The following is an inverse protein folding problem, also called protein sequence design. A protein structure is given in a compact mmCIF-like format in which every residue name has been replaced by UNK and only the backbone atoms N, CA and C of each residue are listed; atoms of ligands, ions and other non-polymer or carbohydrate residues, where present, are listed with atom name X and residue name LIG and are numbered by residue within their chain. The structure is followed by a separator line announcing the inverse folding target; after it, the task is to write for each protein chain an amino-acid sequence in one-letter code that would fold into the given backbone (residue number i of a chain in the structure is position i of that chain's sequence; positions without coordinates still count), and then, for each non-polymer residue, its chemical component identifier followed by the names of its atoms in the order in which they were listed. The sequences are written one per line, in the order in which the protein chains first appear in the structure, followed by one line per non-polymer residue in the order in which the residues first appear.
data_IF_245681827269
#
_entry.id   IF_245681827269
#
_cell.length_a   1.000
_cell.length_b   1.000
_cell.length_c   1.000
_cell.angle_alpha   90.00
_cell.angle_beta   90.00
_cell.angle_gamma   90.00
#
_symmetry.space_group_name_H-M   'P 1'
#
loop_
_entity.id
_entity.type
_entity.pdbx_description
1 polymer ?
#
# COMPACT_ATOMS: atom_id res chain seq x y z
N UNK A 1 -23.02 -14.21 3.50
CA UNK A 1 -23.29 -14.37 1.85
C UNK A 1 -24.21 -12.85 1.68
N UNK A 2 -24.63 -11.48 2.37
CA UNK A 2 -24.72 -10.51 1.23
C UNK A 2 -23.58 -9.58 1.67
N UNK A 3 -22.90 -9.53 2.44
CA UNK A 3 -21.41 -8.99 2.65
C UNK A 3 -20.18 -9.40 1.81
N UNK A 4 -20.23 -10.48 1.41
CA UNK A 4 -19.48 -11.34 0.29
C UNK A 4 -19.52 -10.93 -1.28
N UNK A 5 -20.89 -11.11 -1.33
CA UNK A 5 -21.68 -10.72 -2.69
C UNK A 5 -21.38 -8.83 -3.13
N UNK A 6 -21.53 -7.70 -2.39
CA UNK A 6 -21.20 -6.19 -2.08
C UNK A 6 -19.66 -6.47 -2.54
N UNK A 7 -18.87 -6.97 -1.91
CA UNK A 7 -17.18 -6.79 -1.89
C UNK A 7 -16.73 -7.55 -3.37
N UNK A 8 -17.90 -8.29 -3.93
CA UNK A 8 -16.52 -8.38 -5.47
C UNK A 8 -17.82 -7.88 -6.58
N UNK A 9 -18.75 -7.23 -6.25
CA UNK A 9 -19.45 -6.57 -6.88
C UNK A 9 -18.63 -4.30 -7.12
N UNK A 10 -18.08 -4.34 -5.78
CA UNK A 10 -17.15 -3.18 -6.09
C UNK A 10 -16.08 -3.22 -7.00
N UNK A 11 -15.57 -4.60 -6.66
CA UNK A 11 -13.91 -4.78 -7.20
C UNK A 11 -14.57 -4.75 -8.99
N UNK A 12 -15.57 -5.12 -9.48
CA UNK A 12 -16.34 -5.14 -10.65
C UNK A 12 -16.70 -3.96 -11.36
N UNK A 13 -17.29 -2.97 -10.56
CA UNK A 13 -17.66 -1.79 -10.99
C UNK A 13 -16.35 -1.12 -10.84
N UNK A 14 -15.23 -1.20 -9.95
CA UNK A 14 -13.90 -0.91 -10.38
C UNK A 14 -13.29 -1.07 -11.60
N UNK A 15 -13.48 -1.92 -11.74
CA UNK A 15 -13.01 -2.47 -13.27
C UNK A 15 -13.70 -1.85 -14.97
N UNK A 16 -14.97 -2.33 -14.40
CA UNK A 16 -16.02 -1.80 -15.66
C UNK A 16 -15.98 -0.43 -15.64
N UNK A 17 -15.80 0.17 -14.61
CA UNK A 17 -15.69 1.71 -14.79
C UNK A 17 -14.82 1.87 -15.56
N UNK A 18 -13.70 1.03 -15.82
CA UNK A 18 -12.43 1.55 -16.25
C UNK A 18 -11.87 1.11 -16.97
N UNK A 19 -12.53 0.28 -17.95
CA UNK A 19 -12.48 -0.58 -19.11
C UNK A 19 -13.60 0.69 -20.31
N UNK A 20 -14.59 1.13 -19.69
CA UNK A 20 -15.01 2.03 -20.47
C UNK A 20 -14.39 3.56 -20.53
N UNK A 21 -13.15 3.45 -19.94
CA UNK A 21 -12.24 4.36 -20.08
C UNK A 21 -11.28 4.43 -21.01
N UNK A 22 -10.83 3.13 -21.09
CA UNK A 22 -10.02 2.50 -22.16
C UNK A 22 -10.45 2.82 -23.90
N UNK A 23 -12.13 2.42 -23.93
CA UNK A 23 -12.58 2.33 -25.34
C UNK A 23 -13.22 3.93 -25.35
N UNK A 24 -13.66 4.77 -24.74
CA UNK A 24 -13.88 6.14 -24.84
C UNK A 24 -13.02 7.84 -25.12
N UNK A 25 -11.70 7.12 -24.79
CA UNK A 25 -10.76 8.40 -24.46
C UNK A 25 -10.65 9.67 -23.39
N UNK A 26 -11.61 8.58 -22.40
CA UNK A 26 -12.02 8.91 -21.31
C UNK A 26 -11.25 8.99 -20.25
N UNK A 27 -10.45 10.03 -19.33
CA UNK A 27 -9.80 9.20 -18.36
C UNK A 27 -10.43 8.65 -17.44
N UNK A 28 -10.33 7.51 -16.91
CA UNK A 28 -10.82 6.25 -16.07
C UNK A 28 -10.80 7.20 -14.62
N UNK A 29 -12.21 7.31 -14.03
CA UNK A 29 -12.68 7.60 -12.84
C UNK A 29 -11.33 7.83 -11.97
N UNK A 30 -10.80 8.56 -10.98
CA UNK A 30 -9.65 8.60 -10.41
C UNK A 30 -10.39 7.92 -9.02
N UNK A 31 -9.59 7.62 -7.86
CA UNK A 31 -10.49 6.79 -6.50
C UNK A 31 -10.55 7.89 -5.80
N UNK A 32 -11.69 7.85 -5.51
CA UNK A 32 -12.01 8.78 -4.39
C UNK A 32 -11.73 8.51 -3.01
N UNK A 33 -11.04 10.01 -2.38
CA UNK A 33 -10.18 9.72 -1.32
C UNK A 33 -11.25 11.07 -0.27
N UNK A 34 -12.41 10.49 0.28
CA UNK A 34 -13.44 11.55 0.84
C UNK A 34 -13.93 11.05 1.75
N UNK A 35 -14.68 11.94 2.32
CA UNK A 35 -15.41 11.46 3.97
C UNK A 35 -14.97 11.16 5.22
N UNK A 36 -15.57 11.18 6.43
CA UNK A 36 -14.92 10.97 7.69
C UNK A 36 -14.65 10.12 7.66
N UNK A 37 -14.77 8.78 7.36
CA UNK A 37 -14.73 7.17 7.74
C UNK A 37 -13.54 7.36 6.86
N UNK A 38 -12.98 7.41 5.39
CA UNK A 38 -11.88 7.72 4.60
C UNK A 38 -10.89 8.34 5.08
N UNK A 39 -11.10 9.73 6.01
CA UNK A 39 -10.05 10.61 6.62
C UNK A 39 -9.90 9.65 7.76
N UNK A 40 -10.28 9.06 8.67
CA UNK A 40 -10.20 8.12 9.56
C UNK A 40 -9.36 6.59 9.43
N UNK A 41 -9.53 6.44 8.51
CA UNK A 41 -9.24 5.28 7.59
C UNK A 41 -7.34 5.63 7.35
N UNK A 42 -7.11 6.68 6.46
CA UNK A 42 -6.08 7.48 6.18
C UNK A 42 -5.37 8.13 6.84
N UNK A 43 -6.04 8.33 8.24
CA UNK A 43 -4.71 8.79 9.01
C UNK A 43 -4.08 7.64 9.63
N UNK A 44 -4.74 6.03 10.03
CA UNK A 44 -3.90 5.29 10.52
C UNK A 44 -4.23 4.95 12.57
N UNK A 45 -4.88 6.11 12.51
CA UNK A 45 -4.86 6.16 13.88
C UNK A 45 -4.24 7.24 14.39
N UNK A 46 -3.37 8.02 13.81
CA UNK A 46 -2.73 9.32 13.86
C UNK A 46 -3.30 10.22 13.90
N UNK A 47 -3.84 10.86 15.00
CA UNK A 47 -4.47 12.18 14.95
C UNK A 47 -3.99 13.47 14.53
N UNK A 48 -2.46 13.79 14.23
CA UNK A 48 -2.19 14.81 13.54
C UNK A 48 -1.91 14.38 11.97
N UNK A 49 -2.92 12.95 11.95
CA UNK A 49 -2.66 12.73 10.44
C UNK A 49 -3.92 13.19 9.92
N UNK A 50 -4.73 12.86 10.90
CA UNK A 50 -6.51 13.22 10.38
C UNK A 50 -6.73 15.01 10.45
N UNK A 51 -5.97 15.49 11.56
CA UNK A 51 -6.24 16.72 11.54
C UNK A 51 -5.54 17.96 10.50
N UNK A 52 -4.36 17.06 9.83
CA UNK A 52 -3.79 17.55 8.70
C UNK A 52 -4.73 17.90 6.97
N UNK A 53 -5.31 16.07 7.41
CA UNK A 53 -6.35 16.11 6.23
C UNK A 53 -7.76 17.01 6.06
N UNK A 54 -8.37 17.58 7.79
CA UNK A 54 -9.46 17.94 7.90
C UNK A 54 -9.13 19.61 7.92
N UNK A 55 -7.91 19.86 8.11
CA UNK A 55 -7.59 21.51 8.31
C UNK A 55 -7.09 21.51 6.70
N UNK A 56 -6.37 20.65 5.60
CA UNK A 56 -6.56 21.03 4.01
C UNK A 56 -7.55 20.95 3.61
N UNK A 57 -8.98 20.37 3.49
CA UNK A 57 -10.14 20.17 3.23
C UNK A 57 -10.69 21.56 3.45
N UNK A 58 -10.62 22.12 5.03
CA UNK A 58 -11.29 23.11 5.34
C UNK A 58 -10.92 24.51 4.52
N UNK A 59 -8.69 24.99 4.26
CA UNK A 59 -8.35 25.83 4.08
C UNK A 59 -8.27 25.59 2.59
N UNK A 60 -9.18 24.73 1.65
CA UNK A 60 -9.26 24.36 0.62
C UNK A 60 -11.11 24.90 0.19
N UNK A 61 -11.52 24.67 1.08
CA UNK A 61 -12.90 25.18 1.01
C UNK A 61 -13.23 26.48 1.33
N UNK A 62 -12.68 26.83 2.25
CA UNK A 62 -13.21 28.28 2.48
C UNK A 62 -12.26 29.05 0.82
N UNK A 63 -11.05 28.77 0.49
CA UNK A 63 -10.43 29.67 -0.67
C UNK A 63 -11.77 29.21 -1.85
N UNK A 64 -12.69 28.68 -2.13
CA UNK A 64 -13.45 28.55 -2.84
C UNK A 64 -14.98 29.32 -2.25
N UNK A 65 -14.61 29.27 -1.07
CA UNK A 65 -15.80 30.60 -0.92
C UNK A 65 -17.21 29.66 -0.09
N UNK A 66 -16.63 28.63 0.35
CA UNK A 66 -17.43 28.30 1.16
C UNK A 66 -17.28 28.35 2.93
N UNK A 67 -18.58 28.78 3.22
CA UNK A 67 -18.24 28.98 4.74
C UNK A 67 -18.35 28.18 6.06
N UNK A 68 -17.41 27.28 5.88
CA UNK A 68 -17.01 26.28 6.86
C UNK A 68 -17.52 26.41 8.08
N UNK A 69 -16.83 27.99 8.65
CA UNK A 69 -17.49 27.97 10.18
C UNK A 69 -19.17 28.32 10.63
N UNK A 70 -20.03 28.75 9.08
CA UNK A 70 -21.33 28.17 9.71
C UNK A 70 -21.90 27.09 9.16
N UNK A 71 -20.76 25.86 9.07
CA UNK A 71 -21.23 24.54 9.17
C UNK A 71 -21.88 23.99 7.53
N UNK A 72 -21.50 25.02 6.36
CA UNK A 72 -21.54 24.56 4.91
C UNK A 72 -20.55 23.41 4.77
N UNK A 73 -21.23 22.64 3.87
CA UNK A 73 -21.16 21.13 3.38
C UNK A 73 -19.69 21.34 2.88
N UNK A 74 -18.13 20.50 3.07
CA UNK A 74 -17.09 20.60 2.06
C UNK A 74 -17.67 19.74 1.19
N UNK A 75 -17.32 20.47 -0.52
CA UNK A 75 -17.08 18.90 -1.37
C UNK A 75 -16.92 18.19 -1.09
N UNK A 76 -17.08 16.80 -2.22
CA UNK A 76 -16.42 15.87 -1.95
C UNK A 76 -14.86 16.18 -2.83
N UNK A 77 -14.72 17.00 -3.51
CA UNK A 77 -13.29 17.33 -4.65
C UNK A 77 -12.39 17.87 -3.82
N UNK A 78 -13.21 18.89 -2.65
CA UNK A 78 -11.61 19.68 -1.83
C UNK A 78 -11.46 18.47 -0.98
N UNK A 79 -12.54 17.45 -0.67
CA UNK A 79 -11.64 16.55 0.37
C UNK A 79 -10.54 15.76 -0.46
N UNK A 80 -11.59 15.29 -1.60
CA UNK A 80 -10.58 14.88 -2.29
C UNK A 80 -9.16 15.16 -2.64
N UNK A 81 -9.00 16.29 -3.02
CA UNK A 81 -7.90 17.36 -3.23
C UNK A 81 -6.72 17.15 -2.06
N UNK A 82 -7.62 17.65 -0.92
CA UNK A 82 -6.89 17.52 0.49
C UNK A 82 -6.43 16.49 0.71
N UNK A 83 -6.96 15.35 0.44
CA UNK A 83 -6.23 13.83 0.67
C UNK A 83 -5.20 13.58 -0.32
N UNK A 84 -5.36 13.83 -1.25
CA UNK A 84 -3.87 14.11 -2.19
C UNK A 84 -2.61 14.85 -1.53
N UNK A 85 -3.43 15.78 -1.44
CA UNK A 85 -1.86 17.03 -1.10
C UNK A 85 -1.32 16.95 0.02
N UNK A 86 -1.88 16.37 0.96
CA UNK A 86 -1.63 15.76 2.87
C UNK A 86 -0.77 14.45 2.34
N UNK A 87 -1.50 13.61 1.37
CA UNK A 87 -0.14 12.66 1.07
C UNK A 87 1.07 12.53 0.57
N UNK A 88 0.51 13.52 -0.30
CA UNK A 88 1.78 13.88 -1.08
C UNK A 88 3.15 14.29 -0.31
N UNK A 89 2.44 15.64 0.26
CA UNK A 89 3.67 16.12 1.79
C UNK A 89 4.25 14.84 2.74
N UNK A 90 3.63 14.50 2.98
CA UNK A 90 3.68 13.06 3.84
C UNK A 90 4.91 12.23 3.13
N UNK A 91 4.70 11.72 1.82
CA UNK A 91 5.18 11.26 0.93
C UNK A 91 6.96 11.93 0.17
N UNK A 92 6.65 12.69 0.46
CA UNK A 92 8.12 13.72 -0.15
C UNK A 92 8.63 14.46 1.06
N UNK A 93 8.32 13.98 2.69
CA UNK A 93 8.89 14.13 3.66
C UNK A 93 9.95 13.23 4.21
N UNK A 94 9.89 12.00 3.48
CA UNK A 94 10.38 10.47 4.16
C UNK A 94 11.66 10.74 3.74
N UNK A 95 12.02 11.23 2.46
CA UNK A 95 14.09 11.51 2.63
C UNK A 95 14.23 12.89 3.33
N UNK A 96 13.97 13.55 3.69
CA UNK A 96 13.99 14.60 4.35
C UNK A 96 14.11 14.37 5.99
N UNK A 97 13.18 13.92 6.56
CA UNK A 97 12.73 13.92 7.81
C UNK A 97 13.86 12.28 8.45
N UNK A 98 14.10 11.46 7.53
CA UNK A 98 14.29 10.37 8.20
C UNK A 98 15.29 10.60 8.47
N UNK A 99 16.55 10.22 9.63
CA UNK A 99 18.35 10.42 10.06
C UNK A 99 18.28 9.22 9.36
N UNK A 100 19.98 9.18 9.03
CA UNK A 100 20.41 8.17 8.46
C UNK A 100 20.26 6.86 9.63
N UNK A 101 20.39 6.00 9.41
CA UNK A 101 21.18 5.22 10.63
C UNK A 101 20.79 3.37 10.35
N UNK A 102 22.05 2.94 10.22
CA UNK A 102 22.36 1.97 10.07
C UNK A 102 22.60 1.28 8.37
N UNK A 103 23.05 1.97 7.74
CA UNK A 103 23.08 2.21 6.09
C UNK A 103 21.39 2.11 5.67
N UNK A 104 20.69 2.84 6.30
CA UNK A 104 19.44 3.06 5.77
C UNK A 104 19.23 4.79 5.72
N UNK A 105 18.69 5.36 4.63
CA UNK A 105 18.43 6.30 4.87
C UNK A 105 16.99 7.12 4.64
N UNK A 106 16.78 7.85 3.97
CA UNK A 106 15.15 8.71 3.91
C UNK A 106 15.04 8.59 2.15
N UNK A 107 16.05 8.54 1.59
CA UNK A 107 15.55 8.06 -0.31
C UNK A 107 15.47 6.74 -0.47
N UNK A 108 15.90 5.96 0.11
CA UNK A 108 15.83 4.65 0.17
C UNK A 108 14.60 3.91 0.62
N UNK A 109 13.90 4.99 1.73
CA UNK A 109 12.91 4.56 1.95
C UNK A 109 11.61 5.10 1.81
N UNK A 110 11.66 5.96 1.03
CA UNK A 110 11.27 6.63 -0.08
C UNK A 110 10.80 6.31 -1.48
N UNK A 111 12.17 5.32 -1.60
CA UNK A 111 12.02 4.28 -3.03
C UNK A 111 11.13 2.99 -3.45
N UNK A 112 11.25 2.46 -1.70
CA UNK A 112 10.76 1.58 -1.28
C UNK A 112 9.01 1.66 -1.02
N UNK A 113 8.93 2.38 -0.41
CA UNK A 113 7.47 3.00 -0.46
C UNK A 113 6.98 3.32 -1.67
N UNK A 114 7.78 4.20 -2.85
CA UNK A 114 7.24 4.23 -3.78
C UNK A 114 7.06 3.21 -4.91
N UNK A 115 8.05 2.04 -4.37
CA UNK A 115 8.16 0.51 -5.75
C UNK A 115 6.83 -0.41 -5.08
N UNK A 116 6.63 -0.63 -3.63
CA UNK A 116 5.82 -1.13 -3.34
C UNK A 116 4.16 -0.47 -3.53
N UNK A 117 4.40 1.12 -3.57
CA UNK A 117 3.12 1.61 -4.22
C UNK A 117 2.89 1.05 -5.60
N UNK A 118 3.80 1.22 -6.39
CA UNK A 118 3.41 0.46 -7.40
C UNK A 118 3.13 -0.73 -8.27
N UNK A 119 3.74 -1.75 -7.10
CA UNK A 119 3.28 -3.29 -6.83
C UNK A 119 1.80 -3.52 -6.62
N UNK A 120 1.39 -2.55 -5.71
CA UNK A 120 0.22 -2.38 -5.44
C UNK A 120 -0.45 -2.07 -6.26
N UNK A 121 -0.31 -1.13 -6.50
CA UNK A 121 -1.12 -0.78 -7.83
C UNK A 121 -1.38 -1.34 -8.78
N UNK A 122 -0.29 -1.92 -9.33
CA UNK A 122 -0.96 -3.04 -10.20
C UNK A 122 -1.67 -4.18 -10.01
N UNK A 123 -1.34 -4.86 -8.81
CA UNK A 123 -2.40 -5.52 -7.84
C UNK A 123 -4.05 -5.04 -7.85
N UNK A 124 -4.23 -3.80 -7.67
CA UNK A 124 -5.22 -3.01 -7.40
C UNK A 124 -5.91 -3.32 -9.19
N UNK A 125 -5.16 -2.86 -9.68
CA UNK A 125 -5.78 -2.40 -11.54
C UNK A 125 -6.20 -3.90 -12.43
N UNK A 126 -4.86 -5.17 -12.01
CA UNK A 126 -5.28 -6.30 -12.53
C UNK A 126 -5.80 -7.34 -11.87
N UNK A 127 -5.64 -7.84 -10.80
CA UNK A 127 -5.62 -8.70 -10.14
C UNK A 127 -6.82 -9.03 -9.72
N UNK A 128 -7.93 -10.08 -10.07
CA UNK A 128 -8.65 -10.40 -10.36
C UNK A 128 -9.65 -10.82 -9.37
N UNK A 129 -9.39 -11.25 -7.92
CA UNK A 129 -10.10 -11.51 -6.70
C UNK A 129 -9.93 -10.82 -5.81
N UNK A 130 -8.44 -10.54 -5.60
CA UNK A 130 -8.26 -9.21 -4.52
C UNK A 130 -7.20 -8.06 -5.04
N UNK A 131 -7.76 -7.58 -5.38
CA UNK A 131 -6.91 -6.37 -5.76
C UNK A 131 -6.64 -5.12 -4.50
N UNK A 132 -7.57 -5.42 -3.37
CA UNK A 132 -7.28 -4.10 -2.46
C UNK A 132 -5.98 -4.71 -1.54
N UNK A 133 -5.11 -4.31 -1.62
CA UNK A 133 -4.10 -4.40 -0.56
C UNK A 133 -3.30 -3.51 0.10
N UNK A 134 -2.26 -3.75 1.12
CA UNK A 134 -1.32 -2.60 1.85
C UNK A 134 -0.74 -3.69 2.71
N UNK A 135 -0.73 -5.36 2.48
CA UNK A 135 0.10 -5.99 3.58
C UNK A 135 1.12 -6.59 2.61
N UNK A 136 2.51 -6.68 3.28
CA UNK A 136 3.46 -6.64 3.00
C UNK A 136 3.75 -8.31 3.60
N UNK A 137 3.37 -9.51 3.10
CA UNK A 137 3.73 -10.56 4.11
C UNK A 137 4.65 -11.32 3.96
N UNK A 138 5.79 -11.78 4.39
CA UNK A 138 6.78 -11.98 4.26
C UNK A 138 6.62 -13.67 4.73
N UNK A 139 7.19 -14.37 3.88
CA UNK A 139 6.59 -15.70 3.87
C UNK A 139 7.93 -16.73 4.34
N UNK A 140 8.91 -16.44 4.67
CA UNK A 140 9.74 -16.62 5.23
C UNK A 140 10.83 -16.23 5.83
N UNK A 141 9.97 -15.77 7.21
CA UNK A 141 10.67 -14.61 7.91
C UNK A 141 12.02 -15.36 8.50
N UNK A 142 12.19 -16.84 9.13
CA UNK A 142 13.17 -17.01 9.65
C UNK A 142 14.47 -16.79 8.62
N UNK A 143 14.29 -16.06 7.67
CA UNK A 143 15.97 -15.41 6.73
C UNK A 143 15.84 -14.16 7.06
N UNK A 144 14.94 -13.49 7.93
CA UNK A 144 15.38 -12.60 8.26
C UNK A 144 15.73 -11.98 9.39
N UNK A 145 16.64 -12.50 9.94
CA UNK A 145 17.76 -12.84 10.88
C UNK A 145 19.18 -13.24 10.20
N UNK A 146 19.29 -13.33 9.36
CA UNK A 146 20.61 -14.04 8.69
C UNK A 146 21.27 -12.64 8.33
N UNK A 147 22.85 -12.71 8.84
CA UNK A 147 23.42 -11.13 8.39
C UNK A 147 23.48 -10.71 7.24
N UNK A 148 23.37 -12.06 5.78
CA UNK A 148 22.96 -11.38 4.27
C UNK A 148 21.39 -9.84 4.55
N UNK A 149 20.14 -10.67 5.64
CA UNK A 149 19.07 -9.90 5.76
C UNK A 149 19.05 -8.41 6.63
N UNK A 150 20.50 -8.32 7.08
CA UNK A 150 20.17 -7.38 8.35
C UNK A 150 20.30 -5.90 7.64
N UNK A 151 20.13 -5.67 6.79
CA UNK A 151 19.51 -4.27 6.16
C UNK A 151 18.20 -4.30 5.90
N UNK A 152 17.84 -5.51 5.24
CA UNK A 152 16.59 -5.41 5.42
C UNK A 152 15.48 -5.39 6.59
N UNK A 153 16.41 -6.28 7.62
CA UNK A 153 15.86 -6.47 9.13
C UNK A 153 15.97 -4.94 9.97
N UNK A 154 16.84 -4.36 9.44
CA UNK A 154 17.02 -2.77 10.26
C UNK A 154 16.39 -2.05 9.61
N UNK A 155 15.86 -1.90 8.08
CA UNK A 155 14.87 -1.22 7.14
C UNK A 155 13.40 -1.34 7.73
N UNK A 156 12.80 -2.75 8.31
CA UNK A 156 11.79 -2.68 8.69
C UNK A 156 11.63 -2.66 10.19
N UNK A 157 12.28 -2.51 11.11
CA UNK A 157 12.41 -1.79 11.77
C UNK A 157 12.10 -0.61 12.62
N UNK A 158 13.15 -0.38 11.21
CA UNK A 158 13.07 1.55 11.36
C UNK A 158 12.13 1.94 10.89
N UNK A 159 11.52 1.39 9.67
CA UNK A 159 10.03 1.53 8.89
C UNK A 159 8.73 1.63 9.85
N UNK A 160 8.99 0.85 11.26
CA UNK A 160 7.85 0.44 11.82
C UNK A 160 8.12 1.81 13.10
N UNK A 161 9.11 2.00 13.50
CA UNK A 161 9.41 3.74 14.45
C UNK A 161 9.38 4.92 13.67
N UNK A 162 9.34 4.92 12.38
CA UNK A 162 9.05 6.34 12.02
C UNK A 162 7.53 6.28 11.57
N UNK A 163 6.98 5.05 11.84
CA UNK A 163 5.63 4.67 11.47
C UNK A 163 5.00 5.09 9.62
N UNK A 164 6.14 4.51 8.64
CA UNK A 164 5.76 4.36 7.54
C UNK A 164 5.18 2.80 7.41
N UNK A 165 5.39 1.87 8.07
CA UNK A 165 5.01 0.51 8.38
C UNK A 165 4.50 0.48 9.50
N UNK A 166 3.05 -0.71 9.80
CA UNK A 166 2.88 -1.05 10.66
C UNK A 166 3.06 -2.32 10.75
N UNK A 167 3.20 -3.00 12.17
CA UNK A 167 3.28 -4.33 12.27
C UNK A 167 2.36 -4.69 12.62
N UNK A 168 1.31 -5.73 11.87
CA UNK A 168 0.22 -6.20 11.68
C UNK A 168 0.05 -7.24 12.85
N UNK A 169 -0.79 -7.17 14.01
CA UNK A 169 -0.66 -8.53 15.14
C UNK A 169 -1.48 -8.98 14.52
N UNK A 170 -1.13 -10.46 15.28
CA UNK A 170 -1.50 -11.75 14.54
C UNK A 170 -3.36 -11.78 15.65
N UNK A 171 -4.70 -11.60 14.65
CA UNK A 171 -5.62 -11.47 15.68
C UNK A 171 -5.76 -13.30 15.07
N UNK A 172 -6.78 -14.03 15.71
CA UNK A 172 -7.56 -15.11 15.58
C UNK A 172 -7.93 -15.29 14.00
N UNK A 173 -8.62 -14.34 13.35
CA UNK A 173 -8.84 -14.64 11.75
C UNK A 173 -7.71 -15.08 10.73
N UNK A 174 -6.03 -14.55 10.99
CA UNK A 174 -5.04 -14.52 10.72
C UNK A 174 -4.30 -15.74 10.88
N UNK A 175 -4.21 -16.61 12.24
CA UNK A 175 -3.70 -17.78 12.60
C UNK A 175 -3.63 -18.81 11.56
N UNK A 176 -2.50 -19.40 11.25
CA UNK A 176 -2.90 -20.67 10.61
C UNK A 176 -3.63 -21.93 11.51
N UNK A 177 -4.71 -22.30 10.95
CA UNK A 177 -5.50 -23.27 11.24
C UNK A 177 -4.46 -24.74 11.78
N UNK A 178 -3.08 -24.53 10.82
CA UNK A 178 -2.45 -26.01 11.06
C UNK A 178 -1.14 -25.75 11.74
N UNK A 179 -0.99 -25.77 13.13
CA UNK A 179 0.32 -25.56 13.53
C UNK A 179 1.81 -25.60 13.06
N UNK A 180 2.07 -26.57 11.75
CA UNK A 180 2.89 -26.89 11.00
C UNK A 180 3.33 -25.24 9.68
N UNK A 181 2.28 -24.81 9.42
CA UNK A 181 2.65 -23.28 8.82
C UNK A 181 3.54 -22.22 9.18
N UNK A 182 4.53 -22.35 8.30
CA UNK A 182 5.54 -20.96 8.91
C UNK A 182 4.43 -20.04 9.14
N UNK A 183 4.57 -19.09 10.06
CA UNK A 183 3.74 -18.08 10.54
C UNK A 183 4.41 -16.86 9.74
N UNK A 184 3.59 -15.97 9.33
CA UNK A 184 4.29 -15.19 8.35
C UNK A 184 4.36 -13.97 9.00
N UNK A 185 5.42 -13.29 8.62
CA UNK A 185 5.11 -11.65 9.59
C UNK A 185 4.70 -10.68 8.68
N UNK A 186 4.04 -10.13 8.89
CA UNK A 186 3.12 -9.12 8.24
C UNK A 186 3.38 -7.32 8.36
N UNK A 187 3.63 -6.80 7.53
CA UNK A 187 3.39 -5.38 7.39
C UNK A 187 2.56 -5.03 6.93
N UNK A 188 1.78 -3.44 7.18
CA UNK A 188 0.91 -2.72 6.66
C UNK A 188 1.55 -1.40 6.08
N UNK A 189 1.57 -0.91 4.97
CA UNK A 189 1.97 0.62 4.63
C UNK A 189 0.66 1.63 5.18
N UNK A 190 1.11 2.44 5.36
CA UNK A 190 0.65 3.70 6.73
C UNK A 190 -0.21 4.32 5.50
N UNK A 191 -1.68 3.83 5.77
CA UNK A 191 -2.81 4.34 4.86
C UNK A 191 -2.44 5.96 3.83
N UNK A 192 -1.75 6.65 4.88
CA UNK A 192 -1.83 8.33 4.37
C UNK A 192 -1.13 8.41 3.04
N UNK A 193 -0.20 7.37 2.41
CA UNK A 193 0.42 7.13 1.67
C UNK A 193 -0.28 6.85 0.20
N UNK A 194 -2.00 6.52 0.84
CA UNK A 194 -2.33 5.32 -0.60
C UNK A 194 -3.15 6.73 -1.63
N UNK A 195 -3.44 8.01 -1.27
CA UNK A 195 -3.65 9.05 -2.17
C UNK A 195 -2.39 9.58 -3.26
N UNK A 196 -1.26 9.27 -2.49
CA UNK A 196 -0.15 9.60 -3.63
C UNK A 196 0.37 8.85 -4.28
N UNK A 197 -0.11 7.40 -3.91
CA UNK A 197 -0.03 6.14 -4.51
C UNK A 197 -0.69 6.03 -5.61
N UNK A 198 -1.73 6.02 -5.00
CA UNK A 198 -2.97 6.09 -5.97
C UNK A 198 -3.33 4.29 -6.09
N UNK A 199 -3.51 4.20 -4.29
CA UNK A 199 -4.14 3.05 -4.41
C UNK A 199 -4.84 2.62 -3.13
N UNK A 200 -5.54 1.85 -3.41
CA UNK A 200 -6.44 1.42 -1.86
C UNK A 200 -6.35 1.67 -0.96
N UNK A 201 -6.56 2.48 0.34
CA UNK A 201 -6.32 3.03 1.57
C UNK A 201 -7.28 1.50 2.79
N UNK A 202 -7.62 0.93 1.79
CA UNK A 202 -8.06 -0.40 2.11
C UNK A 202 -7.34 -1.64 2.09
N UNK A 203 -7.20 -2.28 3.61
CA UNK A 203 -5.66 -3.30 4.15
C UNK A 203 -6.62 -4.78 3.90
N UNK A 204 -7.96 -5.04 3.11
CA UNK A 204 -8.79 -5.94 3.16
C UNK A 204 -7.86 -7.36 2.89
N UNK A 205 -7.40 -7.65 2.09
CA UNK A 205 -6.67 -8.56 1.56
C UNK A 205 -4.73 -8.90 2.24
N UNK A 206 -4.54 -9.72 2.66
CA UNK A 206 -3.20 -10.19 3.47
C UNK A 206 -2.57 -10.68 2.74
N UNK A 207 -2.59 -10.75 1.65
CA UNK A 207 -1.77 -12.18 0.79
C UNK A 207 -0.66 -11.57 -0.60
N UNK A 208 -0.40 -10.30 -0.33
CA UNK A 208 0.82 -9.91 -1.21
C UNK A 208 1.72 -10.44 -0.19
N UNK A 209 2.18 -11.84 -0.55
CA UNK A 209 3.70 -12.49 -0.17
C UNK A 209 4.65 -12.43 -0.67
N UNK A 210 5.79 -11.74 -0.37
CA UNK A 210 7.22 -11.41 -0.80
C UNK A 210 8.16 -12.29 -0.33
N UNK A 211 9.30 -12.88 -0.56
CA UNK A 211 10.43 -13.02 0.24
C UNK A 211 11.40 -12.26 0.92
N UNK A 212 11.99 -12.68 1.81
CA UNK A 212 13.24 -11.89 2.38
C UNK A 212 13.76 -11.89 1.23
N UNK A 213 14.48 -12.51 0.34
CA UNK A 213 15.52 -11.77 -0.87
C UNK A 213 14.81 -10.98 -1.61
N UNK A 214 13.45 -11.52 -2.14
CA UNK A 214 12.92 -9.89 -2.57
C UNK A 214 12.76 -8.87 -2.57
N UNK A 215 12.06 -8.44 -1.08
CA UNK A 215 12.36 -7.20 -0.46
C UNK A 215 13.97 -6.78 -0.49
N UNK A 216 15.01 -7.50 0.28
CA UNK A 216 16.38 -7.16 -0.26
C UNK A 216 16.36 -6.66 -1.25
N UNK A 217 16.25 -7.57 -2.26
CA UNK A 217 16.57 -6.83 -3.44
C UNK A 217 16.07 -5.58 -4.04
N UNK A 218 14.89 -4.85 -3.67
CA UNK A 218 13.69 -3.76 -3.74
C UNK A 218 15.12 -2.59 -3.35
N UNK A 219 15.60 -3.06 -2.09
CA UNK A 219 16.28 -1.96 -1.42
C UNK A 219 18.19 -1.50 -2.00
N UNK A 220 18.34 -2.52 -2.81
CA UNK A 220 19.55 -2.97 -3.75
C UNK A 220 19.94 -2.15 -5.23
N UNK A 221 20.38 -1.22 -5.25
CA UNK A 221 20.32 -0.23 -6.47
C UNK A 221 20.20 -0.45 -7.90
N UNK A 222 21.64 -2.29 -7.86
CA UNK A 222 21.46 -2.54 -9.17
C UNK A 222 20.12 -3.48 -9.41
N UNK A 223 19.67 -4.88 -8.37
CA UNK A 223 18.73 -5.33 -8.60
C UNK A 223 17.69 -4.64 -8.65
N UNK A 224 16.85 -3.73 -8.10
CA UNK A 224 15.08 -3.14 -7.59
C UNK A 224 14.52 -2.98 -9.00
N UNK A 225 15.29 -2.55 -10.23
CA UNK A 225 14.64 -2.44 -11.37
C UNK A 225 13.62 -3.16 -11.85
N UNK A 226 14.84 -4.74 -12.14
CA UNK A 226 14.38 -5.48 -12.30
C UNK A 226 13.95 -5.93 -11.54
N UNK A 227 13.89 -6.81 -10.01
CA UNK A 227 12.39 -6.97 -9.23
C UNK A 227 11.22 -6.65 -8.85
N UNK A 228 11.80 -5.32 -9.31
CA UNK A 228 10.23 -4.76 -9.46
C UNK A 228 9.45 -4.96 -10.20
N UNK A 229 9.99 -5.42 -11.49
CA UNK A 229 9.18 -5.71 -12.24
C UNK A 229 8.47 -6.57 -12.39
N UNK A 230 9.24 -7.96 -11.73
CA UNK A 230 8.98 -9.55 -11.54
C UNK A 230 7.25 -9.40 -10.78
N UNK A 231 7.92 -8.38 -9.78
CA UNK A 231 6.73 -8.22 -8.61
C UNK A 231 5.95 -8.02 -9.54
N UNK A 232 5.61 -7.13 -10.01
CA UNK A 232 4.66 -6.25 -10.66
C UNK A 232 3.79 -7.26 -11.71
N UNK A 233 5.00 -8.03 -12.28
CA UNK A 233 3.95 -9.17 -13.14
C UNK A 233 3.34 -9.86 -12.17
N UNK A 234 4.16 -10.11 -11.35
CA UNK A 234 3.51 -11.44 -10.39
C UNK A 234 2.31 -10.95 -10.03
N UNK A 235 1.77 -9.54 -9.80
CA UNK A 235 0.47 -9.28 -9.22
C UNK A 235 -0.64 -9.52 -10.62
N UNK A 236 -0.57 -9.62 -11.26
CA UNK A 236 -1.61 -9.78 -12.67
C UNK A 236 -2.45 -10.79 -12.61
N UNK A 237 -1.51 -11.79 -12.04
CA UNK A 237 -1.94 -13.23 -12.21
C UNK A 237 -2.66 -14.00 -11.26
N UNK A 238 -3.73 -14.08 -11.12
CA UNK A 238 -4.53 -14.68 -10.08
C UNK A 238 -3.58 -15.91 -9.93
N UNK A 239 -3.25 -16.57 -8.66
CA UNK A 239 -2.31 -17.77 -8.56
C UNK A 239 -3.30 -19.23 -9.16
N UNK A 240 -2.91 -19.41 -10.04
CA UNK A 240 -3.50 -20.62 -10.43
C UNK A 240 -2.09 -21.28 -11.80
N UNK A 241 -1.06 -20.20 -11.47
CA UNK A 241 0.12 -21.10 -12.93
C UNK A 241 1.62 -20.28 -12.53
N UNK A 242 2.24 -21.02 -11.75
CA UNK A 242 3.55 -20.99 -11.78
C UNK A 242 3.69 -22.18 -12.18
N UNK A 243 4.41 -22.89 -13.25
CA UNK A 243 4.87 -24.14 -13.27
C UNK A 243 6.10 -24.21 -12.41
N UNK A 244 6.18 -24.72 -11.33
CA UNK A 244 7.54 -25.25 -10.23
C UNK A 244 8.70 -25.15 -10.98
N UNK A 245 9.84 -24.67 -11.01
CA UNK A 245 10.89 -24.74 -11.35
C UNK A 245 11.64 -26.29 -11.66
N UNK A 246 10.94 -26.56 -12.50
CA UNK A 246 11.51 -28.65 -12.79
C UNK A 246 12.38 -28.22 -13.80
N UNK A 247 13.66 -28.77 -13.35
CA UNK A 247 14.84 -29.50 -13.96
C UNK A 247 16.06 -28.31 -13.95
N UNK A 248 16.67 -28.71 -13.03
CA UNK A 248 18.37 -28.95 -13.69
C UNK A 248 17.86 -30.13 -12.53
N UNK A 249 18.18 -31.83 -13.25
CA UNK A 249 18.44 -33.06 -13.13
C UNK A 249 20.17 -33.04 -12.86
N UNK A 250 20.31 -34.13 -11.74
CA UNK A 250 21.48 -34.22 -11.50
C UNK A 250 21.75 -35.48 -13.01
N UNK A 251 22.19 -35.54 -13.84
CA UNK A 251 23.35 -36.88 -13.90
C UNK A 251 24.55 -36.85 -13.49
#
# INVERSE_FOLDING_TARGET
MSEYRNKLEVAAIFRLLREKGKVEGRKSRRKIYAGFDTYTYLSSGIIRIFLNLVGMAFYRAEGQGTNVKKGEKISVEDQNWAAHIVSKGYLEKIHKNIEAYGGINGEMMYQFVTDIGDIFRERLLFHSSEPETLSISIKDPQNLNTDESRLLNNFLIHSVRESILYKREETSSYRPKHTTTIRTKDYVLNRIYSPALEISYRARWGRCNFTVKELSYLLDSDSRAETKKILQQRQRTSETTYPMFKGMTLE
#
